data_IF_600003767516
#
_entry.id   IF_600003767516
#
_cell.length_a   1.000
_cell.length_b   1.000
_cell.length_c   1.000
_cell.angle_alpha   90.00
_cell.angle_beta   90.00
_cell.angle_gamma   90.00
#
_symmetry.space_group_name_H-M   'P 1'
#
loop_
_entity.id
_entity.type
_entity.pdbx_description
1 polymer ?
#
# COMPACT_ATOMS: atom_id res chain seq x y z
N UNK A 1 -17.64 20.83 -35.07
CA UNK A 1 -16.14 20.09 -34.41
C UNK A 1 -15.78 20.53 -33.59
N UNK A 2 -16.25 21.41 -33.08
CA UNK A 2 -15.71 21.68 -30.64
C UNK A 2 -16.44 20.64 -30.44
N UNK A 3 -17.74 20.47 -30.44
CA UNK A 3 -18.68 19.69 -29.47
C UNK A 3 -17.91 18.19 -29.50
N UNK A 4 -17.82 17.79 -30.95
CA UNK A 4 -17.06 16.18 -31.70
C UNK A 4 -16.21 15.72 -30.67
N UNK A 5 -15.19 16.96 -30.65
CA UNK A 5 -14.19 17.03 -29.79
C UNK A 5 -14.04 16.31 -28.43
N UNK A 6 -15.19 17.69 -27.68
CA UNK A 6 -15.26 17.51 -26.38
C UNK A 6 -15.99 15.76 -26.10
N UNK A 7 -16.58 15.78 -26.97
CA UNK A 7 -17.60 14.33 -26.51
C UNK A 7 -16.51 12.93 -26.59
N UNK A 8 -15.80 13.04 -27.63
CA UNK A 8 -14.74 12.07 -27.46
C UNK A 8 -13.69 11.95 -26.39
N UNK A 9 -13.51 13.21 -25.89
CA UNK A 9 -12.13 13.48 -24.72
C UNK A 9 -13.42 12.62 -23.42
N UNK A 10 -14.64 13.38 -23.41
CA UNK A 10 -15.16 12.53 -22.43
C UNK A 10 -15.56 10.92 -22.48
N UNK A 11 -15.78 10.45 -23.80
CA UNK A 11 -15.73 8.79 -24.17
C UNK A 11 -14.59 8.45 -23.60
N UNK A 12 -13.22 8.65 -23.95
CA UNK A 12 -12.11 8.15 -23.68
C UNK A 12 -11.93 8.24 -21.67
N UNK A 13 -12.29 9.62 -20.99
CA UNK A 13 -12.63 9.45 -19.88
C UNK A 13 -13.08 8.27 -18.92
N UNK A 14 -14.68 7.93 -19.54
CA UNK A 14 -15.62 6.65 -19.48
C UNK A 14 -14.74 5.53 -19.67
N UNK A 15 -14.08 5.42 -20.75
CA UNK A 15 -13.63 3.80 -20.65
C UNK A 15 -12.40 3.69 -19.93
N UNK A 16 -11.29 4.65 -19.48
CA UNK A 16 -10.53 4.83 -19.21
C UNK A 16 -10.85 4.44 -17.56
N UNK A 17 -12.23 5.61 -17.10
CA UNK A 17 -12.76 5.06 -15.32
C UNK A 17 -13.09 3.70 -15.61
N UNK A 18 -14.14 3.15 -16.73
CA UNK A 18 -14.71 1.56 -17.01
C UNK A 18 -13.46 0.88 -16.52
N UNK A 19 -12.24 1.00 -17.19
CA UNK A 19 -11.11 0.05 -17.34
C UNK A 19 -10.40 0.01 -16.00
N UNK A 20 -10.25 1.43 -15.10
CA UNK A 20 -9.30 1.23 -13.72
C UNK A 20 -10.51 0.38 -12.86
N UNK A 21 -11.85 0.71 -13.15
CA UNK A 21 -12.61 0.28 -11.41
C UNK A 21 -13.15 -1.28 -11.74
N UNK A 22 -12.82 -1.85 -13.28
CA UNK A 22 -12.84 -3.47 -13.62
C UNK A 22 -11.58 -4.35 -13.39
N UNK A 23 -10.57 -4.07 -13.51
CA UNK A 23 -9.14 -4.16 -13.84
C UNK A 23 -8.13 -3.91 -12.33
N UNK A 24 -8.80 -4.10 -10.75
CA UNK A 24 -8.14 -3.49 -9.99
C UNK A 24 -6.98 -4.73 -9.94
N UNK A 25 -5.69 -4.50 -8.82
CA UNK A 25 -4.78 -4.97 -8.46
C UNK A 25 -5.19 -6.15 -7.87
N UNK A 26 -4.46 -7.11 -8.18
CA UNK A 26 -4.95 -8.67 -7.40
C UNK A 26 -3.56 -8.66 -6.37
N UNK A 27 -3.74 -9.59 -4.88
CA UNK A 27 -2.94 -9.52 -3.87
C UNK A 27 -1.61 -10.78 -4.61
N UNK A 28 -0.57 -10.73 -4.47
CA UNK A 28 0.83 -11.12 -4.51
C UNK A 28 0.61 -12.86 -3.77
N UNK A 29 1.08 -13.65 -4.62
CA UNK A 29 1.29 -14.90 -3.88
C UNK A 29 2.02 -15.33 -2.35
N UNK A 30 0.98 -15.84 -2.12
CA UNK A 30 1.48 -16.31 -0.54
C UNK A 30 2.97 -16.43 -0.05
N UNK A 31 3.38 -17.68 -0.94
CA UNK A 31 4.57 -18.08 -1.02
C UNK A 31 5.79 -17.13 -1.55
N UNK A 32 5.73 -15.53 -1.81
CA UNK A 32 6.38 -14.80 -2.22
C UNK A 32 6.98 -14.06 -1.53
N UNK A 33 8.75 -14.30 -1.73
CA UNK A 33 9.67 -13.56 -0.66
C UNK A 33 9.99 -12.31 -1.05
N UNK A 34 10.01 -11.46 -0.13
CA UNK A 34 10.63 -9.84 -0.04
C UNK A 34 11.60 -9.57 1.16
N UNK A 35 12.64 -8.76 0.87
CA UNK A 35 13.35 -8.27 2.00
C UNK A 35 12.35 -8.15 3.12
N UNK A 36 11.28 -7.07 2.75
CA UNK A 36 10.39 -6.56 3.62
C UNK A 36 9.06 -6.30 3.23
N UNK A 37 7.95 -6.32 4.02
CA UNK A 37 6.64 -5.28 3.92
C UNK A 37 6.35 -4.54 4.24
N UNK A 38 5.99 -3.92 3.68
CA UNK A 38 5.70 -1.88 4.49
C UNK A 38 3.95 -1.82 3.68
N UNK A 39 3.26 -1.49 4.68
CA UNK A 39 1.67 -1.56 5.24
C UNK A 39 1.52 0.18 5.18
N UNK A 40 0.58 0.46 4.09
CA UNK A 40 -0.07 1.74 4.41
C UNK A 40 -1.54 1.81 5.06
N UNK A 41 -1.38 2.71 5.95
CA UNK A 41 -2.78 2.84 6.77
C UNK A 41 -4.01 2.81 6.37
N UNK A 42 -5.61 3.09 6.79
CA UNK A 42 -6.51 3.84 6.76
C UNK A 42 -7.65 3.32 6.11
N UNK A 43 -7.00 1.47 5.94
CA UNK A 43 -8.09 0.75 5.40
C UNK A 43 -8.22 -0.53 5.92
N UNK A 44 -9.88 -1.05 5.91
CA UNK A 44 -9.49 -2.40 6.30
C UNK A 44 -8.87 -3.45 5.69
N UNK A 45 -8.35 -4.58 6.78
CA UNK A 45 -7.78 -5.63 6.51
C UNK A 45 -6.33 -5.55 5.71
N UNK A 46 -5.88 -4.19 5.86
CA UNK A 46 -4.67 -4.08 5.39
C UNK A 46 -3.54 -4.86 5.98
N UNK A 47 -3.48 -3.70 7.67
CA UNK A 47 -2.66 -4.79 8.83
C UNK A 47 -2.78 -6.05 9.08
N UNK A 48 -3.84 -6.40 8.87
CA UNK A 48 -3.91 -8.28 9.07
C UNK A 48 -3.06 -8.81 8.28
N UNK A 49 -3.00 -9.06 6.62
CA UNK A 49 -3.35 -9.00 5.14
C UNK A 49 -1.15 -8.93 5.51
N UNK A 50 -0.81 -8.14 6.12
CA UNK A 50 0.99 -7.56 6.28
C UNK A 50 1.60 -8.59 7.76
N UNK A 51 0.74 -8.49 8.67
CA UNK A 51 0.73 -9.27 9.73
C UNK A 51 0.78 -10.57 9.26
N UNK A 52 0.29 -11.46 8.71
CA UNK A 52 0.04 -12.57 7.97
C UNK A 52 1.42 -13.13 6.98
N UNK A 53 1.62 -12.41 6.33
CA UNK A 53 3.06 -12.18 5.77
C UNK A 53 3.99 -12.40 6.51
N UNK A 54 4.20 -11.12 7.72
CA UNK A 54 5.47 -11.54 8.72
C UNK A 54 4.99 -12.75 9.47
N UNK A 55 4.38 -13.31 9.65
CA UNK A 55 4.11 -14.49 10.34
C UNK A 55 4.07 -15.57 9.24
N UNK A 56 4.18 -15.61 8.45
CA UNK A 56 4.22 -16.70 7.45
C UNK A 56 6.48 -16.20 7.26
N UNK A 57 6.95 -15.19 7.84
CA UNK A 57 8.39 -15.25 7.15
C UNK A 57 8.57 -15.35 6.02
N UNK A 58 7.49 -14.90 5.16
CA UNK A 58 7.75 -14.34 3.35
C UNK A 58 8.36 -12.56 3.43
N UNK A 59 8.85 -11.95 4.70
CA UNK A 59 8.96 -11.16 4.39
C UNK A 59 10.17 -11.05 6.20
N UNK A 60 11.28 -10.22 6.23
CA UNK A 60 11.87 -10.18 7.41
C UNK A 60 11.39 -8.84 8.13
N UNK A 61 10.96 -8.13 7.99
CA UNK A 61 10.09 -6.98 8.57
C UNK A 61 9.01 -6.25 8.29
N UNK A 62 7.93 -5.59 9.20
CA UNK A 62 7.47 -4.84 8.63
C UNK A 62 7.14 -3.45 9.05
N UNK A 63 6.89 -2.37 8.09
CA UNK A 63 7.09 -1.12 8.42
C UNK A 63 4.95 -1.03 7.96
N UNK A 64 4.85 -0.24 9.44
CA UNK A 64 3.15 0.42 9.28
C UNK A 64 3.50 1.84 9.17
N UNK A 65 3.22 2.32 8.07
CA UNK A 65 3.14 3.69 7.76
C UNK A 65 1.90 4.39 7.52
N UNK A 66 2.27 5.55 8.50
CA UNK A 66 1.19 6.87 8.57
C UNK A 66 0.34 6.14 9.80
N UNK A 67 0.89 5.81 10.63
CA UNK A 67 0.28 5.74 12.01
C UNK A 67 0.49 6.92 12.71
N UNK A 68 -0.99 7.06 13.55
CA UNK A 68 -0.92 8.08 14.42
C UNK A 68 0.12 8.23 15.79
N UNK A 69 0.50 8.95 16.40
CA UNK A 69 1.68 9.20 17.25
C UNK A 69 1.37 9.04 18.17
N UNK A 70 -0.01 9.00 18.58
CA UNK A 70 -0.50 8.51 20.09
C UNK A 70 -0.44 6.75 20.41
N UNK A 71 0.19 6.33 18.98
CA UNK A 71 -0.76 4.85 19.24
C UNK A 71 0.13 3.84 19.31
N UNK A 72 0.64 3.48 20.32
CA UNK A 72 1.62 2.85 20.76
C UNK A 72 1.54 0.81 20.37
N UNK A 73 2.81 0.44 20.16
CA UNK A 73 2.87 -0.96 19.78
C UNK A 73 2.05 -1.92 19.99
N UNK A 74 2.19 -2.06 21.52
CA UNK A 74 1.15 -2.72 22.08
C UNK A 74 -0.25 -2.93 22.26
N UNK A 75 -0.77 -1.62 21.83
CA UNK A 75 -2.27 -1.16 21.73
C UNK A 75 -2.85 -2.23 19.75
N UNK A 76 -1.47 -1.81 18.89
CA UNK A 76 -1.77 -2.53 17.59
C UNK A 76 -2.03 -4.36 18.40
N UNK A 77 -0.54 -4.71 18.99
CA UNK A 77 -0.90 -6.04 19.12
C UNK A 77 -1.84 -6.55 19.52
N UNK A 78 -2.65 -5.86 20.81
CA UNK A 78 -3.97 -6.31 21.55
C UNK A 78 -5.34 -6.38 20.33
N UNK A 79 -5.05 -4.96 19.45
CA UNK A 79 -6.23 -5.03 18.29
C UNK A 79 -6.27 -5.91 17.57
N UNK A 80 -5.19 -6.36 16.88
CA UNK A 80 -4.93 -7.40 16.04
C UNK A 80 -4.89 -9.04 16.60
N UNK A 81 -5.00 -9.28 17.94
CA UNK A 81 -4.78 -10.43 18.08
C UNK A 81 -3.05 -10.96 17.79
N UNK A 82 -2.61 -10.12 17.93
CA UNK A 82 -1.13 -10.97 17.82
C UNK A 82 0.05 -10.54 18.80
N UNK A 83 1.23 -10.97 18.99
CA UNK A 83 1.83 -11.20 20.33
C UNK A 83 2.53 -9.83 20.56
N UNK A 84 2.67 -9.82 21.46
CA UNK A 84 3.73 -8.30 21.83
C UNK A 84 5.15 -8.44 21.15
N UNK A 85 5.46 -9.81 21.39
CA UNK A 85 6.63 -10.00 20.58
C UNK A 85 7.04 -9.73 19.52
N UNK A 86 6.34 -10.00 18.43
CA UNK A 86 6.70 -10.04 17.05
C UNK A 86 6.27 -7.95 16.84
N UNK A 87 6.29 -7.01 17.80
CA UNK A 87 6.07 -6.06 17.86
C UNK A 87 7.50 -5.45 18.00
N UNK A 88 7.69 -6.05 19.21
CA UNK A 88 9.10 -5.73 20.00
C UNK A 88 9.83 -5.94 18.55
N UNK A 89 10.26 -6.95 18.25
CA UNK A 89 11.44 -7.54 17.16
C UNK A 89 11.17 -6.92 15.79
N UNK A 90 10.13 -7.09 15.29
CA UNK A 90 10.18 -7.00 13.74
C UNK A 90 9.18 -6.59 13.20
N UNK A 91 8.47 -5.45 13.99
CA UNK A 91 7.05 -4.03 13.30
C UNK A 91 7.97 -2.58 13.91
N UNK A 92 7.99 -2.18 12.58
CA UNK A 92 8.27 -0.19 12.63
C UNK A 92 7.26 0.28 12.81
N UNK A 93 6.88 1.60 13.30
CA UNK A 93 5.84 2.19 13.32
C UNK A 93 6.26 3.72 12.54
N UNK A 94 5.69 3.82 11.68
CA UNK A 94 5.81 5.21 10.44
C UNK A 94 5.31 6.14 11.08
N UNK A 95 4.86 7.55 11.75
CA UNK A 95 4.53 8.48 12.13
C UNK A 95 4.64 9.93 11.28
N UNK A 96 5.64 9.70 10.70
CA UNK A 96 5.69 11.11 9.53
C UNK A 96 4.36 11.44 8.32
N UNK A 97 4.07 10.29 7.80
CA UNK A 97 3.12 10.32 6.67
C UNK A 97 1.88 11.15 7.07
N UNK A 98 1.21 11.68 6.22
CA UNK A 98 -0.22 12.19 6.23
C UNK A 98 -0.64 11.92 5.35
N UNK A 99 0.43 11.63 4.28
CA UNK A 99 -0.47 11.26 2.75
C UNK A 99 0.24 10.27 1.94
N UNK A 100 -0.05 10.05 0.40
CA UNK A 100 0.55 8.83 -0.35
C UNK A 100 2.13 9.13 -0.78
N UNK A 101 2.16 10.57 -0.64
CA UNK A 101 4.02 10.56 -0.89
C UNK A 101 4.77 10.70 0.39
N UNK A 102 4.25 11.23 1.13
CA UNK A 102 4.95 11.42 2.44
C UNK A 102 4.60 10.15 3.00
N UNK A 103 4.07 8.92 2.68
CA UNK A 103 3.96 7.40 3.20
C UNK A 103 5.51 6.84 2.23
N UNK A 104 5.63 7.42 1.14
CA UNK A 104 6.52 6.86 -0.31
C UNK A 104 7.59 7.08 0.66
N UNK A 105 7.91 8.22 0.64
CA UNK A 105 9.21 8.79 1.29
C UNK A 105 9.49 8.25 2.88
N UNK A 106 8.74 8.33 3.69
CA UNK A 106 8.93 7.23 5.14
C UNK A 106 9.52 5.82 4.80
N UNK A 107 8.42 5.37 3.55
CA UNK A 107 8.77 4.01 3.52
C UNK A 107 10.38 3.52 2.31
N UNK A 108 10.58 4.68 1.51
CA UNK A 108 11.85 4.46 1.19
C UNK A 108 12.99 4.76 1.62
N UNK A 109 12.73 5.81 2.49
CA UNK A 109 14.11 6.18 3.94
C UNK A 109 14.09 4.93 4.61
N UNK A 110 12.90 4.08 5.32
CA UNK A 110 13.14 2.96 5.89
C UNK A 110 14.13 1.93 5.55
N UNK A 111 13.13 1.37 4.09
CA UNK A 111 14.31 0.58 3.15
C UNK A 111 15.79 0.93 2.94
N UNK A 112 15.99 2.10 2.41
CA UNK A 112 17.53 2.39 2.16
C UNK A 112 18.29 2.36 3.67
N UNK A 113 17.96 3.28 4.82
CA UNK A 113 18.72 2.33 5.98
C UNK A 113 18.82 0.96 6.46
N UNK A 114 17.96 0.14 5.91
CA UNK A 114 18.06 -1.13 6.09
C UNK A 114 18.98 -2.16 4.59
N UNK A 115 19.22 -1.22 3.75
CA UNK A 115 19.53 -2.18 2.91
C UNK A 115 18.72 -2.81 2.02
N UNK A 116 17.59 -2.55 2.41
CA UNK A 116 16.40 -3.74 1.48
C UNK A 116 16.51 -3.65 -0.17
N UNK A 117 17.01 -4.81 -0.46
CA UNK A 117 16.18 -4.92 -2.10
C UNK A 117 15.38 -5.46 -2.79
N UNK A 118 14.14 -5.58 -2.19
CA UNK A 118 12.60 -5.85 -2.54
C UNK A 118 11.60 -5.44 -0.85
N UNK A 119 11.08 -4.87 -1.79
CA UNK A 119 9.59 -4.43 -0.60
C UNK A 119 8.15 -4.94 -1.27
N UNK A 120 7.46 -5.51 -0.04
CA UNK A 120 6.10 -5.90 -0.45
C UNK A 120 4.93 -5.09 0.32
N UNK A 121 4.49 -4.36 -0.91
CA UNK A 121 3.68 -3.35 -0.68
C UNK A 121 2.20 -3.59 -0.90
N UNK A 122 2.11 -3.85 0.69
CA UNK A 122 0.50 -3.97 0.62
C UNK A 122 -0.61 -2.40 0.95
N UNK A 123 -1.41 -2.47 0.48
CA UNK A 123 -2.93 -1.72 0.72
C UNK A 123 -3.96 -2.11 -0.16
N UNK A 124 -5.23 -1.46 -0.44
CA UNK A 124 -5.95 -1.60 -1.07
C UNK A 124 -5.77 -2.01 -2.34
N UNK A 125 -6.70 -2.58 -3.29
CA UNK A 125 -6.74 -2.60 -4.44
C UNK A 125 -6.73 -1.48 -5.46
N UNK A 126 -8.27 -0.72 -5.29
CA UNK A 126 -8.35 0.55 -5.35
C UNK A 126 -7.07 1.99 -5.37
N UNK A 127 -6.25 1.50 -4.40
CA UNK A 127 -5.47 2.44 -3.86
C UNK A 127 -3.90 2.23 -4.47
N UNK A 128 -4.11 0.41 -4.89
CA UNK A 128 -2.49 0.08 -5.54
C UNK A 128 -1.85 0.89 -6.34
N UNK A 129 -2.83 1.03 -7.64
CA UNK A 129 -1.72 1.94 -8.60
C UNK A 129 -0.97 3.16 -8.20
N UNK A 130 -2.32 4.02 -7.25
CA UNK A 130 -1.30 5.31 -7.18
C UNK A 130 -0.02 5.54 -5.86
N UNK A 131 -0.52 4.02 -5.09
CA UNK A 131 0.38 4.40 -4.04
C UNK A 131 1.52 3.53 -4.42
N UNK A 132 1.60 2.37 -5.55
CA UNK A 132 3.25 2.00 -5.96
C UNK A 132 3.44 3.57 -6.88
N UNK A 133 3.00 3.64 -7.54
CA UNK A 133 3.33 5.16 -8.37
C UNK A 133 4.43 6.20 -7.72
N UNK A 134 4.17 6.65 -6.60
CA UNK A 134 4.36 7.16 -5.85
C UNK A 134 5.26 6.26 -5.06
N UNK A 135 5.34 5.32 -4.53
CA UNK A 135 6.82 4.61 -3.77
C UNK A 135 7.83 4.52 -5.01
N UNK A 136 7.64 3.84 -6.45
CA UNK A 136 8.79 3.87 -7.21
C UNK A 136 9.36 5.22 -7.99
N UNK A 137 8.63 6.41 -7.47
CA UNK A 137 9.30 7.87 -7.50
C UNK A 137 9.99 7.90 -6.15
N UNK A 138 10.09 7.46 -5.09
CA UNK A 138 10.41 7.65 -4.09
C UNK A 138 11.80 6.70 -3.60
N UNK A 139 11.75 4.98 -4.18
CA UNK A 139 12.73 4.56 -3.90
C UNK A 139 13.84 4.58 -5.04
N UNK A 140 14.97 3.51 -4.63
CA UNK A 140 16.09 3.81 -5.22
C UNK A 140 15.89 2.47 -6.79
N UNK A 141 16.08 2.77 -7.66
CA UNK A 141 15.68 1.74 -9.12
C UNK A 141 16.07 0.54 -9.14
N UNK A 142 16.86 -0.04 -8.25
CA UNK A 142 17.45 -1.06 -8.15
C UNK A 142 16.46 -1.79 -6.66
N UNK A 143 15.72 -1.43 -6.20
CA UNK A 143 14.65 -1.76 -5.28
C UNK A 143 13.68 -2.46 -5.43
N UNK A 144 13.39 -3.76 -5.59
CA UNK A 144 12.34 -4.31 -6.55
C UNK A 144 10.67 -3.87 -5.66
N UNK A 145 9.55 -3.67 -6.34
CA UNK A 145 8.40 -3.48 -5.48
C UNK A 145 7.77 -4.42 -5.77
N UNK A 146 7.33 -5.72 -4.99
CA UNK A 146 6.41 -6.11 -5.29
C UNK A 146 4.62 -6.01 -4.46
N UNK A 147 3.68 -5.31 -5.51
CA UNK A 147 2.52 -5.08 -5.09
C UNK A 147 1.63 -6.44 -4.47
N UNK A 148 1.02 -6.17 -3.46
CA UNK A 148 -0.02 -7.16 -2.96
C UNK A 148 -1.47 -6.09 -2.40
N UNK A 149 -2.34 -6.32 -3.06
CA UNK A 149 -3.10 -5.58 -3.13
C UNK A 149 -4.55 -6.41 -2.29
N UNK A 150 -4.98 -6.02 -1.19
CA UNK A 150 -5.98 -6.11 -0.53
C UNK A 150 -7.39 -6.28 -1.03
N UNK A 151 -8.26 -7.40 -1.43
CA UNK A 151 -8.96 -7.20 -1.96
C UNK A 151 -10.46 -6.29 -1.34
N UNK A 152 -10.83 -5.03 -2.11
CA UNK A 152 -12.01 -4.94 -1.17
C UNK A 152 -13.12 -4.73 -2.19
N UNK A 153 -14.29 -3.94 -1.58
CA UNK A 153 -15.66 -3.87 -2.18
C UNK A 153 -15.58 -2.22 -2.06
N UNK A 154 -14.88 -1.22 -3.08
CA UNK A 154 -14.94 0.31 -3.09
C UNK A 154 -16.30 0.27 -3.81
N UNK A 155 -16.69 1.53 -3.00
CA UNK A 155 -17.82 2.37 -3.69
C UNK A 155 -17.77 2.94 -4.96
N UNK A 156 -18.47 3.23 -5.75
CA UNK A 156 -18.28 4.22 -7.17
C UNK A 156 -17.71 5.49 -6.71
N UNK A 157 -17.98 6.03 -5.73
CA UNK A 157 -17.57 7.45 -5.00
C UNK A 157 -16.45 7.00 -4.99
N UNK A 158 -15.44 5.92 -4.50
CA UNK A 158 -14.02 5.76 -3.87
C UNK A 158 -13.49 5.80 -4.63
N UNK A 159 -14.15 4.54 -6.32
CA UNK A 159 -13.42 4.57 -7.20
C UNK A 159 -13.24 5.90 -8.02
N UNK A 160 -14.21 6.89 -8.65
CA UNK A 160 -14.22 8.28 -8.88
C UNK A 160 -13.25 8.98 -8.54
N UNK A 161 -13.08 9.14 -6.88
CA UNK A 161 -12.13 9.63 -6.16
C UNK A 161 -10.83 9.50 -6.70
N UNK A 162 -10.65 8.45 -6.57
CA UNK A 162 -9.41 8.03 -6.39
C UNK A 162 -8.85 7.71 -8.26
N UNK A 163 -9.64 7.73 -9.51
CA UNK A 163 -8.82 7.70 -10.58
C UNK A 163 -8.85 9.09 -10.83
N UNK A 164 -9.50 10.29 -10.44
CA UNK A 164 -9.42 11.88 -10.72
C UNK A 164 -8.26 12.05 -10.09
N UNK A 165 -7.21 11.28 -8.91
CA UNK A 165 -6.09 12.18 -8.23
C UNK A 165 -5.20 12.03 -9.12
#
# INVERSE_FOLDING_TARGET
MILRFFSFLILLWIIGFAWFAIDLPRPADDDAHTGSVVVLTGGAGRIDRALDILEAKTAGRLLISGVDRDVKPAELAAEYDRPDALFDCCIDLGFQAVDTRSNALEIARWAARRGDKSVRLVTSDWHMRRARLELERAMQPDVLILSDAVQTQPSLRTLFTEYNK
#
